data_IF_235223081133
#
_entry.id   IF_235223081133
#
_cell.length_a   1.000
_cell.length_b   1.000
_cell.length_c   1.000
_cell.angle_alpha   90.00
_cell.angle_beta   90.00
_cell.angle_gamma   90.00
#
_symmetry.space_group_name_H-M   'P 1'
#
loop_
_entity.id
_entity.type
_entity.pdbx_description
1 polymer ?
#
# COMPACT_ATOMS: atom_id res chain seq x y z
N UNK A 1 9.69 -11.18 -1.12
CA UNK A 1 10.56 -11.82 -1.84
C UNK A 1 10.95 -13.07 -2.45
N UNK A 2 11.83 -13.28 -3.70
CA UNK A 2 11.91 -14.92 -4.29
C UNK A 2 13.52 -15.05 -3.69
N UNK A 3 13.65 -16.21 -4.10
CA UNK A 3 14.68 -17.22 -3.66
C UNK A 3 14.95 -18.22 -5.01
N UNK A 4 16.11 -17.59 -5.52
CA UNK A 4 16.23 -18.14 -6.65
C UNK A 4 14.73 -18.44 -7.49
N UNK A 5 14.46 -17.13 -7.85
CA UNK A 5 13.19 -17.05 -8.24
C UNK A 5 11.96 -17.60 -8.02
N UNK A 6 11.97 -18.00 -6.67
CA UNK A 6 11.19 -18.79 -5.90
C UNK A 6 10.00 -17.70 -4.93
N UNK A 7 9.25 -17.48 -5.00
CA UNK A 7 7.99 -16.81 -3.53
C UNK A 7 8.56 -17.98 -2.34
N UNK A 8 8.80 -17.45 -1.56
CA UNK A 8 9.03 -18.17 -0.31
C UNK A 8 7.88 -17.75 0.66
N UNK A 9 7.21 -18.99 1.53
CA UNK A 9 6.50 -18.54 2.47
C UNK A 9 7.29 -18.24 3.82
N UNK A 10 7.12 -16.95 3.93
CA UNK A 10 7.90 -16.73 5.88
C UNK A 10 6.59 -16.96 6.45
N UNK A 11 7.43 -16.77 8.22
CA UNK A 11 6.16 -16.42 9.18
C UNK A 11 6.00 -15.59 9.39
N UNK A 12 4.60 -15.26 9.90
CA UNK A 12 3.53 -13.77 10.20
C UNK A 12 4.58 -12.88 11.28
N UNK A 13 5.01 -13.48 11.68
CA UNK A 13 5.94 -12.35 12.80
C UNK A 13 6.80 -11.79 12.59
N UNK A 14 7.93 -12.24 11.90
CA UNK A 14 9.37 -12.08 11.57
C UNK A 14 8.44 -10.80 10.31
N UNK A 15 7.93 -10.84 9.27
CA UNK A 15 7.44 -10.17 8.13
C UNK A 15 6.45 -8.99 9.03
N UNK A 16 6.05 -9.12 9.96
CA UNK A 16 5.76 -8.40 11.08
C UNK A 16 6.09 -7.21 11.36
N UNK A 17 6.92 -7.68 12.15
CA UNK A 17 8.08 -6.89 13.23
C UNK A 17 9.17 -6.14 11.97
N UNK A 18 9.56 -6.65 10.67
CA UNK A 18 10.68 -5.95 9.96
C UNK A 18 9.27 -5.09 9.27
N UNK A 19 8.23 -4.82 9.10
CA UNK A 19 7.53 -4.14 8.82
C UNK A 19 7.67 -2.63 9.61
N UNK A 20 6.92 -2.74 11.16
CA UNK A 20 7.31 -2.18 12.33
C UNK A 20 8.57 -1.87 12.56
N UNK A 21 9.50 -2.03 12.85
CA UNK A 21 10.72 -2.09 12.65
C UNK A 21 11.16 -0.71 11.84
N UNK A 22 10.87 -0.96 10.44
CA UNK A 22 11.11 -0.31 8.96
C UNK A 22 10.23 0.87 9.27
N UNK A 23 9.01 1.09 9.39
CA UNK A 23 7.82 2.68 9.83
C UNK A 23 8.25 3.11 10.89
N UNK A 24 8.87 2.84 12.12
CA UNK A 24 9.42 3.21 13.41
C UNK A 24 10.27 4.06 12.75
N UNK A 25 11.00 3.78 12.10
CA UNK A 25 12.74 4.57 11.32
C UNK A 25 11.64 6.08 11.00
N UNK A 26 10.92 6.24 10.92
CA UNK A 26 9.97 7.76 9.74
C UNK A 26 9.24 8.26 11.20
N UNK A 27 9.15 9.79 11.16
CA UNK A 27 8.51 10.80 11.73
C UNK A 27 7.02 10.66 11.05
N UNK A 28 6.58 10.69 9.80
CA UNK A 28 5.76 11.14 9.02
C UNK A 28 5.15 10.19 8.14
N UNK A 29 5.28 8.89 8.44
CA UNK A 29 4.78 7.64 7.83
C UNK A 29 3.12 7.42 8.70
N UNK A 30 2.32 7.47 8.16
CA UNK A 30 0.70 7.13 8.88
C UNK A 30 0.43 6.04 8.78
N UNK A 31 0.41 5.18 7.47
CA UNK A 31 0.27 4.07 7.26
C UNK A 31 1.19 3.34 6.69
N UNK A 32 1.25 2.22 7.13
CA UNK A 32 2.30 1.01 6.22
C UNK A 32 0.83 -0.18 6.14
N UNK A 33 1.92 -1.14 5.23
CA UNK A 33 1.10 -2.73 4.73
C UNK A 33 1.55 -3.44 4.15
N UNK A 34 1.43 -4.51 3.82
CA UNK A 34 1.94 -5.62 3.11
C UNK A 34 0.90 -5.68 1.74
N UNK A 35 1.70 -5.02 0.15
CA UNK A 35 1.26 -5.39 -0.74
C UNK A 35 0.30 -6.67 -1.10
N UNK A 36 -0.47 -7.19 -2.26
CA UNK A 36 -0.66 -8.16 -2.42
C UNK A 36 -0.05 -8.91 -3.46
N UNK A 37 0.37 -10.15 -2.75
CA UNK A 37 1.32 -10.91 -3.94
C UNK A 37 1.45 -11.27 -5.80
N UNK A 38 -0.15 -10.47 -5.90
CA UNK A 38 -0.50 -10.84 -7.52
C UNK A 38 0.06 -9.75 -8.08
N UNK A 39 0.05 -8.08 -7.30
CA UNK A 39 0.61 -7.03 -7.63
C UNK A 39 1.86 -6.86 -7.26
N UNK A 40 3.00 -7.84 -7.43
CA UNK A 40 4.78 -7.77 -6.89
C UNK A 40 5.25 -8.51 -7.71
N UNK A 41 5.52 -8.09 -9.01
CA UNK A 41 6.85 -9.11 -10.21
C UNK A 41 8.09 -8.58 -9.67
N UNK A 42 8.90 -9.99 -9.66
CA UNK A 42 9.76 -9.72 -9.99
C UNK A 42 10.66 -8.24 -10.58
N UNK A 43 11.48 -7.67 -10.08
CA UNK A 43 12.45 -6.37 -9.76
C UNK A 43 11.52 -5.26 -9.26
N UNK A 44 10.44 -5.75 -8.97
CA UNK A 44 9.66 -4.47 -7.95
C UNK A 44 10.46 -4.23 -6.80
N UNK A 45 10.56 -2.60 -6.77
CA UNK A 45 11.45 -2.43 -5.29
C UNK A 45 10.57 -2.53 -3.84
N UNK A 46 11.70 -2.49 -2.85
CA UNK A 46 11.26 -3.41 -1.35
C UNK A 46 9.58 -2.93 -0.91
N UNK A 47 9.50 -1.62 -1.48
CA UNK A 47 8.26 -1.06 -0.95
C UNK A 47 7.54 -0.08 -1.95
N UNK A 48 6.74 0.67 -2.05
CA UNK A 48 6.14 1.71 -2.57
C UNK A 48 6.02 2.81 -1.86
N UNK A 49 6.25 4.05 -1.93
CA UNK A 49 5.83 5.32 -1.26
C UNK A 49 4.43 6.08 -1.97
N UNK A 50 3.61 6.26 -0.80
CA UNK A 50 2.92 7.43 -1.00
C UNK A 50 1.85 7.19 -1.93
N UNK A 51 1.46 5.26 -1.81
CA UNK A 51 0.18 4.87 -2.83
C UNK A 51 -0.79 4.21 -1.70
N UNK A 52 -1.84 3.87 -2.14
CA UNK A 52 -2.86 2.86 -1.51
C UNK A 52 -2.20 1.81 -0.83
N UNK A 53 -2.64 1.44 0.64
CA UNK A 53 -2.29 0.25 1.37
C UNK A 53 -3.39 -0.72 1.26
N UNK A 54 -3.62 -1.75 1.12
CA UNK A 54 -4.35 -2.75 0.91
C UNK A 54 -4.50 -3.44 2.24
N UNK A 55 -5.96 -3.76 2.56
CA UNK A 55 -6.42 -4.89 3.71
C UNK A 55 -5.42 -5.38 4.86
N UNK A 56 -4.13 -5.15 4.97
CA UNK A 56 -3.01 -5.36 5.88
C UNK A 56 -2.48 -4.07 6.34
N UNK A 57 -3.28 -2.80 7.24
CA UNK A 57 -3.04 -2.03 7.42
C UNK A 57 -2.31 -1.96 9.05
N UNK A 58 -1.03 -1.10 9.03
CA UNK A 58 -0.23 -0.76 10.48
C UNK A 58 -0.84 0.77 10.51
N UNK A 59 -1.42 1.59 11.18
CA UNK A 59 -1.91 2.39 11.25
C UNK A 59 -1.54 3.06 12.66
N UNK A 60 -0.83 4.37 12.44
CA UNK A 60 -0.45 5.30 13.74
C UNK A 60 -1.80 5.86 13.83
N UNK A 61 -1.58 5.19 15.34
CA UNK A 61 -2.92 5.46 16.40
C UNK A 61 -3.44 7.30 16.78
N UNK A 62 -2.32 7.59 16.80
CA UNK A 62 -2.16 9.39 17.38
C UNK A 62 -2.76 10.47 16.12
N UNK A 63 -3.26 9.92 15.13
CA UNK A 63 -3.71 10.70 13.90
C UNK A 63 -5.07 11.23 14.00
N UNK A 64 -5.49 11.97 13.78
CA UNK A 64 -6.65 12.70 13.91
C UNK A 64 -7.70 11.85 12.45
N UNK A 65 -7.49 11.38 11.38
CA UNK A 65 -7.90 10.56 10.63
C UNK A 65 -9.06 9.64 11.28
N UNK A 66 -9.95 9.47 10.39
CA UNK A 66 -10.68 8.23 10.89
C UNK A 66 -11.36 7.54 9.99
N UNK A 67 -11.71 6.43 9.98
CA UNK A 67 -12.85 5.72 8.66
C UNK A 67 -14.08 7.06 8.23
N UNK A 68 -14.35 6.91 6.92
CA UNK A 68 -15.50 7.99 6.53
C UNK A 68 -16.43 6.81 5.16
N UNK A 69 -17.59 6.54 5.53
CA UNK A 69 -18.22 5.80 4.30
C UNK A 69 -18.18 4.36 5.03
N UNK A 70 -18.88 3.91 4.00
CA UNK A 70 -19.15 2.30 3.99
C UNK A 70 -18.45 1.74 2.93
N UNK A 71 -17.50 2.08 1.99
CA UNK A 71 -16.96 1.90 1.29
C UNK A 71 -15.78 2.41 0.84
N UNK A 72 -14.88 1.34 0.73
CA UNK A 72 -13.03 1.70 -0.01
C UNK A 72 -12.69 2.61 1.31
N UNK A 73 -12.91 2.42 2.37
CA UNK A 73 -12.56 2.74 3.23
C UNK A 73 -10.88 2.97 3.61
N UNK A 74 -10.01 2.43 2.86
CA UNK A 74 -9.19 1.48 3.09
C UNK A 74 -8.05 2.76 1.98
N UNK A 75 -9.13 2.77 1.03
CA UNK A 75 -8.47 3.87 0.01
C UNK A 75 -8.74 5.20 0.41
N UNK A 76 -10.19 5.54 1.25
CA UNK A 76 -10.14 7.30 1.78
C UNK A 76 -9.22 7.20 2.23
N UNK A 77 -8.73 6.54 3.60
CA UNK A 77 -7.96 6.56 4.53
C UNK A 77 -6.26 6.87 4.08
N UNK A 78 -6.32 6.51 2.94
CA UNK A 78 -4.71 6.80 2.37
C UNK A 78 -4.62 8.05 1.58
N UNK A 79 -5.92 8.47 1.07
CA UNK A 79 -6.29 9.45 0.94
C UNK A 79 -6.30 10.92 1.54
N UNK A 80 -6.54 10.72 2.72
CA UNK A 80 -6.24 11.92 3.98
C UNK A 80 -5.28 12.24 4.59
N UNK A 81 -4.80 10.92 4.89
CA UNK A 81 -3.11 10.82 5.18
C UNK A 81 -2.61 11.59 4.31
N UNK A 82 -2.49 11.48 3.36
CA UNK A 82 -1.80 11.66 1.72
C UNK A 82 -1.90 13.34 1.65
N UNK A 83 -2.93 13.22 1.58
CA UNK A 83 -3.68 15.05 1.32
C UNK A 83 -2.92 15.78 2.64
N UNK A 84 -2.63 15.53 3.58
CA UNK A 84 -2.36 16.03 5.14
C UNK A 84 -0.62 15.81 4.90
N UNK A 85 0.03 15.52 4.03
CA UNK A 85 1.58 15.44 3.90
C UNK A 85 2.44 14.42 4.73
N UNK A 86 1.50 13.32 5.23
CA UNK A 86 1.74 11.83 5.73
C UNK A 86 2.57 11.39 4.55
N UNK A 87 2.53 10.30 4.69
CA UNK A 87 3.18 8.90 3.69
C UNK A 87 2.59 7.35 4.31
N UNK A 88 2.33 7.35 3.44
CA UNK A 88 2.02 5.79 3.07
C UNK A 88 3.14 4.57 2.34
N UNK A 89 3.28 3.82 3.26
CA UNK A 89 4.14 2.31 2.52
C UNK A 89 3.45 1.32 2.25
N UNK A 90 3.62 0.40 0.85
CA UNK A 90 2.85 -0.58 0.87
C UNK A 90 4.34 -1.61 0.26
N UNK A 91 4.57 -2.61 1.39
CA UNK A 91 5.47 -3.38 1.50
C UNK A 91 5.61 -4.48 0.05
N UNK A 92 6.54 -4.23 -0.53
CA UNK A 92 6.98 -5.42 -1.70
C UNK A 92 7.56 -6.69 -1.41
N UNK A 93 8.32 -6.32 -0.10
CA UNK A 93 9.40 -7.30 0.34
C UNK A 93 8.93 -8.45 0.77
N UNK A 94 7.34 -8.13 1.52
CA UNK A 94 6.93 -9.06 2.26
C UNK A 94 5.10 -8.79 1.60
N UNK A 95 4.77 -9.84 1.47
CA UNK A 95 3.27 -9.83 0.26
C UNK A 95 2.40 -10.98 0.93
N UNK A 96 1.05 -10.69 1.49
CA UNK A 96 -0.27 -11.32 1.88
C UNK A 96 -0.40 -11.78 0.12
N UNK A 97 -1.55 -13.14 0.66
CA UNK A 97 -1.89 -13.31 -0.69
C UNK A 97 -3.40 -13.14 0.05
N UNK A 98 -4.32 -13.13 -0.85
CA UNK A 98 -5.58 -12.17 -0.59
C UNK A 98 -6.70 -13.32 -1.35
N UNK A 99 -7.41 -13.84 -1.30
CA UNK A 99 -8.77 -14.72 -2.03
C UNK A 99 -9.48 -13.34 -2.97
N UNK A 100 -9.81 -13.70 -4.19
CA UNK A 100 -10.38 -13.25 -5.04
C UNK A 100 -11.62 -12.44 -4.14
N UNK A 101 -11.91 -11.08 -4.42
CA UNK A 101 -13.34 -10.68 -3.49
C UNK A 101 -14.60 -11.51 -4.43
N UNK A 102 -15.36 -11.55 -3.09
CA UNK A 102 -16.82 -11.98 -3.94
C UNK A 102 -16.70 -13.69 -4.11
N UNK A 103 -15.32 -14.42 -3.51
CA UNK A 103 -15.07 -15.69 -3.83
C UNK A 103 -15.80 -16.52 -2.76
N UNK A 104 -15.71 -16.24 -1.80
CA UNK A 104 -15.61 -16.73 -0.05
C UNK A 104 -17.46 -16.64 0.03
N UNK A 105 -18.02 -17.83 1.06
CA UNK A 105 -18.78 -17.57 1.43
C UNK A 105 -19.05 -16.43 2.25
N UNK A 106 -20.25 -16.05 3.03
CA UNK A 106 -20.04 -15.08 3.87
C UNK A 106 -19.64 -13.77 4.27
N UNK A 107 -19.94 -12.83 5.07
CA UNK A 107 -19.71 -11.20 4.95
C UNK A 107 -20.63 -10.63 4.15
N UNK A 108 -20.22 -9.14 3.66
CA UNK A 108 -20.71 -8.16 3.23
C UNK A 108 -20.79 -8.54 1.29
N UNK A 109 -20.21 -9.74 0.88
CA UNK A 109 -20.23 -10.09 -0.93
C UNK A 109 -21.53 -9.87 -1.08
N UNK A 110 -22.46 -10.52 -0.77
CA UNK A 110 -23.55 -10.26 -1.31
C UNK A 110 -24.54 -9.47 -1.29
N UNK A 111 -24.05 -8.40 0.21
CA UNK A 111 -25.11 -7.24 0.05
C UNK A 111 -24.09 -6.03 -0.88
N UNK A 112 -23.20 -6.26 -1.08
CA UNK A 112 -22.15 -4.64 -1.85
C UNK A 112 -21.77 -5.02 -2.59
N UNK A 113 -21.85 -6.43 -3.38
CA UNK A 113 -21.09 -6.00 -4.79
C UNK A 113 -22.04 -6.97 -5.63
N UNK A 114 -23.84 -7.13 -5.34
CA UNK A 114 -24.36 -7.59 -6.51
C UNK A 114 -24.81 -6.01 -7.01
N UNK A 115 -25.40 -6.78 -8.31
CA UNK A 115 -25.97 -5.79 -9.03
C UNK A 115 -24.68 -4.65 -9.80
N UNK A 116 -25.33 -3.05 -9.00
CA UNK A 116 -24.05 -2.25 -9.93
C UNK A 116 -23.54 -1.84 -8.45
N UNK A 117 -23.63 -2.18 -7.16
CA UNK A 117 -22.86 -1.93 -6.03
C UNK A 117 -21.86 -1.77 -6.00
N UNK A 118 -20.64 -2.03 -7.07
CA UNK A 118 -19.41 -1.56 -7.73
C UNK A 118 -19.02 -0.16 -7.98
N UNK A 119 -20.06 0.02 -9.12
CA UNK A 119 -20.52 1.44 -9.10
C UNK A 119 -21.27 2.28 -7.94
N UNK A 120 -21.59 2.00 -7.16
CA UNK A 120 -21.79 2.97 -6.25
C UNK A 120 -20.86 2.80 -5.46
N UNK A 121 -19.80 1.92 -5.04
CA UNK A 121 -18.88 2.55 -4.25
C UNK A 121 -17.84 3.38 -5.26
N UNK A 122 -17.74 3.35 -6.16
CA UNK A 122 -16.82 4.29 -6.91
C UNK A 122 -17.59 5.11 -7.01
N UNK A 123 -18.58 5.72 -7.13
CA UNK A 123 -19.26 7.17 -7.12
C UNK A 123 -19.30 7.64 -5.71
N UNK A 124 -19.45 6.72 -4.51
CA UNK A 124 -19.30 7.06 -2.93
C UNK A 124 -17.46 7.58 -3.30
N UNK A 125 -16.84 7.76 -3.31
CA UNK A 125 -15.34 7.65 -3.40
C UNK A 125 -15.21 8.72 -3.60
N UNK A 126 -15.78 8.79 -5.58
CA UNK A 126 -15.58 10.00 -6.13
C UNK A 126 -16.35 11.85 -5.65
N UNK A 127 -17.53 11.11 -4.92
CA UNK A 127 -18.08 11.99 -4.40
C UNK A 127 -17.27 12.81 -2.88
N UNK A 128 -17.00 11.96 -2.21
CA UNK A 128 -16.03 12.34 -1.05
C UNK A 128 -14.53 12.93 -1.74
N UNK A 129 -13.92 12.49 -2.96
CA UNK A 129 -13.07 13.17 -3.64
C UNK A 129 -13.09 14.01 -4.93
N UNK A 130 -14.05 14.75 -5.26
CA UNK A 130 -13.94 15.35 -6.56
C UNK A 130 -12.96 15.86 -6.92
N UNK A 131 -12.28 15.75 -8.39
CA UNK A 131 -11.19 16.32 -8.92
C UNK A 131 -10.13 15.16 -8.29
N UNK A 132 -10.04 14.42 -7.74
CA UNK A 132 -9.01 13.63 -7.01
C UNK A 132 -8.88 11.93 -7.19
N UNK A 133 -10.58 11.51 -7.58
CA UNK A 133 -11.37 10.16 -7.72
C UNK A 133 -12.15 10.54 -8.92
N UNK A 134 -11.74 9.66 -9.70
CA UNK A 134 -12.35 9.53 -10.95
C UNK A 134 -12.80 7.61 -11.02
N UNK A 135 -13.49 7.60 -12.45
CA UNK A 135 -14.22 6.33 -12.21
C UNK A 135 -13.54 5.94 -13.50
N UNK A 136 -12.97 4.43 -13.53
CA UNK A 136 -12.51 3.85 -15.43
C UNK A 136 -13.50 2.50 -15.02
N UNK A 137 -13.01 2.03 -16.18
CA UNK A 137 -13.37 0.59 -16.63
C UNK A 137 -12.48 -0.75 -16.38
N UNK A 138 -12.01 -0.97 -15.38
CA UNK A 138 -10.78 -2.06 -15.53
C UNK A 138 -10.90 -3.64 -15.29
N UNK A 139 -10.80 -4.67 -16.24
CA UNK A 139 -11.21 -5.92 -16.03
C UNK A 139 -12.94 -5.92 -16.18
N UNK A 140 -13.24 -5.51 -17.42
CA UNK A 140 -14.62 -5.50 -17.30
C UNK A 140 -15.58 -4.73 -16.28
N UNK A 141 -15.39 -4.16 -15.21
CA UNK A 141 -16.13 -3.57 -14.11
C UNK A 141 -15.62 -2.13 -13.51
N UNK A 142 -16.46 -1.23 -13.16
CA UNK A 142 -16.65 -0.26 -12.97
C UNK A 142 -15.88 -0.04 -11.25
N UNK A 143 -14.43 1.06 -11.19
CA UNK A 143 -13.37 0.98 -10.12
C UNK A 143 -13.01 2.08 -10.44
N UNK A 144 -13.09 2.85 -9.07
CA UNK A 144 -12.28 4.09 -8.69
C UNK A 144 -10.86 3.90 -9.30
N UNK A 145 -10.41 5.14 -9.52
CA UNK A 145 -8.68 5.60 -10.06
C UNK A 145 -8.68 6.54 -9.30
N UNK A 146 -7.11 6.96 -9.02
CA UNK A 146 -6.54 8.05 -8.39
C UNK A 146 -6.80 8.80 -9.95
N UNK A 147 -7.30 9.99 -10.26
CA UNK A 147 -6.69 10.66 -11.54
C UNK A 147 -5.42 11.66 -10.98
N UNK A 148 -4.76 11.53 -12.15
CA UNK A 148 -3.45 11.79 -12.59
C UNK A 148 -2.51 11.06 -11.60
N UNK A 149 -2.78 9.68 -11.28
CA UNK A 149 -1.97 9.26 -10.30
C UNK A 149 -1.49 9.44 -9.04
N UNK A 150 -1.31 9.27 -8.27
CA UNK A 150 -0.69 8.59 -6.88
C UNK A 150 0.60 9.62 -6.75
N UNK A 151 1.21 9.82 -7.34
CA UNK A 151 2.81 10.76 -7.76
C UNK A 151 2.16 12.17 -7.10
N UNK A 152 0.71 12.72 -7.20
CA UNK A 152 0.57 14.23 -7.18
C UNK A 152 0.62 14.32 -5.21
N UNK A 153 0.91 12.78 -4.56
CA UNK A 153 1.24 13.25 -2.84
C UNK A 153 2.92 12.63 -2.62
N UNK A 154 3.32 13.02 -3.87
CA UNK A 154 5.46 12.69 -4.02
C UNK A 154 5.83 13.75 -2.79
N UNK A 155 5.64 12.49 -1.39
CA UNK A 155 6.14 13.10 0.09
C UNK A 155 7.29 12.73 0.07
N UNK A 156 8.61 13.21 0.87
CA UNK A 156 10.04 12.42 1.38
C UNK A 156 9.75 11.33 2.55
N UNK A 157 10.36 10.67 3.15
CA UNK A 157 10.13 10.37 4.27
C UNK A 157 11.18 10.82 4.81
N UNK A 158 10.48 11.22 6.39
CA UNK A 158 11.86 11.88 6.93
C UNK A 158 11.90 11.12 8.29
N UNK A 159 13.17 11.06 8.34
CA UNK A 159 13.60 10.14 9.31
C UNK A 159 13.69 10.78 10.77
N UNK A 160 13.28 9.38 11.84
CA UNK A 160 13.66 9.97 12.89
C UNK A 160 14.91 10.61 13.43
N UNK A 161 15.49 11.86 14.13
CA UNK A 161 16.81 12.10 14.63
C UNK A 161 17.77 11.31 15.28
N UNK A 162 17.12 10.89 16.13
CA UNK A 162 17.87 9.98 17.11
C UNK A 162 17.87 8.56 16.85
N UNK A 163 17.63 8.12 15.82
CA UNK A 163 17.79 7.09 14.51
C UNK A 163 18.94 6.23 14.50
N UNK A 164 19.77 5.25 15.42
CA UNK A 164 20.14 4.75 15.50
C UNK A 164 20.52 3.49 14.63
N UNK A 165 20.62 3.42 13.41
CA UNK A 165 20.77 1.85 12.55
C UNK A 165 22.07 1.05 13.45
N UNK A 166 21.58 0.40 13.73
CA UNK A 166 22.97 -1.06 14.00
C UNK A 166 22.87 -1.12 12.43
N UNK A 167 24.59 -1.39 12.53
CA UNK A 167 24.97 -2.58 11.76
C UNK A 167 25.05 -3.92 11.39
N UNK A 168 24.72 -4.65 12.61
CA UNK A 168 24.64 -5.58 13.55
C UNK A 168 23.02 -6.44 12.55
N UNK A 169 23.07 -7.08 12.83
CA UNK A 169 21.98 -8.15 12.23
C UNK A 169 20.89 -7.94 13.42
N UNK A 170 19.94 -7.78 12.58
CA UNK A 170 18.52 -7.74 13.65
C UNK A 170 18.45 -8.73 14.44
N UNK A 171 17.34 -9.02 15.31
CA UNK A 171 16.95 -9.86 15.97
C UNK A 171 16.45 -11.43 15.16
N UNK A 172 15.93 -10.73 13.73
CA UNK A 172 15.78 -11.91 12.84
C UNK A 172 16.97 -12.10 11.77
N UNK A 173 18.14 -11.95 12.39
CA UNK A 173 19.17 -12.65 11.28
C UNK A 173 19.45 -11.77 9.99
N UNK A 174 18.81 -10.52 9.53
CA UNK A 174 18.70 -10.24 8.45
C UNK A 174 19.83 -8.64 9.02
N UNK A 175 20.40 -8.72 8.12
CA UNK A 175 21.82 -7.21 7.77
C UNK A 175 20.47 -6.15 6.92
N UNK A 176 20.73 -5.08 7.95
CA UNK A 176 19.85 -3.91 7.37
C UNK A 176 20.96 -2.98 6.53
N UNK A 177 21.06 -3.42 5.27
CA UNK A 177 22.04 -2.28 4.22
C UNK A 177 21.17 -1.10 3.43
N UNK A 178 21.85 -0.33 4.29
CA UNK A 178 22.12 0.79 2.88
C UNK A 178 22.21 0.19 1.65
N UNK A 179 21.00 0.92 0.91
CA UNK A 179 21.11 0.24 -0.41
C UNK A 179 21.67 1.72 -0.97
N UNK A 180 22.95 1.44 -1.58
CA UNK A 180 23.27 2.81 -2.62
C UNK A 180 22.02 3.39 -3.22
N UNK A 181 21.68 4.35 -3.92
CA UNK A 181 21.14 4.90 -4.99
C UNK A 181 20.61 4.31 -6.11
N UNK A 182 19.85 3.45 -6.21
CA UNK A 182 19.53 3.22 -7.39
C UNK A 182 19.30 4.03 -8.29
N UNK A 183 20.06 3.98 -9.35
CA UNK A 183 20.02 4.59 -10.39
C UNK A 183 19.49 3.72 -11.73
N UNK A 184 18.13 3.77 -11.84
CA UNK A 184 17.86 2.53 -12.52
C UNK A 184 16.42 3.45 -13.34
N UNK A 185 16.28 3.68 -14.78
CA UNK A 185 15.71 4.65 -15.57
C UNK A 185 14.42 3.72 -15.76
N UNK A 186 14.98 2.19 -15.66
CA UNK A 186 13.58 1.10 -15.60
C UNK A 186 13.01 0.90 -14.80
N UNK A 187 13.19 1.15 -13.97
CA UNK A 187 11.92 1.29 -12.47
C UNK A 187 10.89 2.59 -12.80
N UNK A 188 10.92 3.37 -13.47
CA UNK A 188 9.85 4.47 -13.86
C UNK A 188 9.07 3.78 -14.83
N UNK A 189 9.49 3.39 -15.74
CA UNK A 189 8.62 2.89 -16.70
C UNK A 189 7.97 1.46 -16.36
N UNK A 190 8.07 0.61 -15.48
CA UNK A 190 7.45 -0.43 -14.42
C UNK A 190 6.42 0.06 -14.25
N UNK A 191 6.61 1.32 -13.05
CA UNK A 191 5.48 1.51 -12.18
C UNK A 191 4.44 2.11 -12.87
N UNK A 192 4.69 3.09 -14.25
CA UNK A 192 4.16 3.71 -15.47
C UNK A 192 3.10 2.49 -16.19
N UNK A 193 3.97 1.82 -16.27
CA UNK A 193 3.13 0.58 -17.04
C UNK A 193 1.63 0.11 -16.26
N UNK A 194 1.58 0.24 -14.63
CA UNK A 194 0.89 -0.45 -13.59
C UNK A 194 -0.06 0.25 -13.38
N UNK A 195 0.24 1.94 -13.42
CA UNK A 195 -0.76 2.82 -12.97
C UNK A 195 -1.68 4.13 -13.49
N UNK A 196 -1.36 3.42 -14.79
CA UNK A 196 -2.08 3.73 -16.39
C UNK A 196 -2.91 2.69 -16.91
#
# INVERSE_FOLDING_TARGET
RTYKGKRIKCKSLPAFKCVEDFTDRYENVAISGLNYSMFVAGGNPAFYLNTHVYSFLLIRNDLPFRWRGRYNEDTDLCLQVLSAKWCTIAFNAFCQNKQTTGTMKGGNADELYKGHGRLYMANALKRMWPGVVDISRRYKRPQHVIAHSWRKFDHPLIKKKDLKISNEKNEYGLDLKAKDKIKSPDLQKIYDTWHN
#
